data_IF_563261785257
#
_entry.id   IF_563261785257
#
_cell.length_a   1.000
_cell.length_b   1.000
_cell.length_c   1.000
_cell.angle_alpha   90.00
_cell.angle_beta   90.00
_cell.angle_gamma   90.00
#
_symmetry.space_group_name_H-M   'P 1'
#
loop_
_entity.id
_entity.type
_entity.pdbx_description
1 polymer ?
#
# COMPACT_ATOMS: atom_id res chain seq x y z
N UNK A 1 26.28 -1.42 13.27
CA UNK A 1 27.43 -1.95 13.49
C UNK A 1 28.35 -1.21 14.43
N UNK A 2 29.09 -1.55 14.93
CA UNK A 2 29.81 -0.99 15.96
C UNK A 2 30.76 0.11 15.38
N UNK A 3 30.48 1.63 15.80
CA UNK A 3 31.29 2.53 15.06
C UNK A 3 32.07 2.84 16.36
N UNK A 4 33.14 2.32 15.68
CA UNK A 4 35.08 3.05 15.98
C UNK A 4 34.89 4.41 16.94
N UNK A 5 34.52 5.06 16.09
CA UNK A 5 34.58 6.46 16.26
C UNK A 5 34.46 7.21 17.92
N UNK A 6 33.03 6.24 18.50
CA UNK A 6 32.21 6.72 19.73
C UNK A 6 32.28 5.97 21.00
N UNK A 7 33.33 4.85 20.29
CA UNK A 7 33.78 3.59 21.45
C UNK A 7 34.32 3.89 22.73
N UNK A 8 35.56 4.87 22.82
CA UNK A 8 35.86 5.68 23.75
C UNK A 8 35.09 6.60 24.46
N UNK A 9 34.53 7.33 23.94
CA UNK A 9 33.06 7.95 24.56
C UNK A 9 31.94 7.05 24.89
N UNK A 10 31.56 5.94 24.85
CA UNK A 10 30.68 4.72 25.65
C UNK A 10 31.34 4.39 26.82
N UNK A 11 33.00 3.79 26.28
CA UNK A 11 33.29 3.67 27.38
C UNK A 11 33.37 4.17 28.68
N UNK A 12 33.56 5.80 28.31
CA UNK A 12 33.88 6.84 29.51
C UNK A 12 32.20 6.71 29.59
N UNK A 13 30.93 7.34 29.38
CA UNK A 13 30.18 7.51 29.83
C UNK A 13 29.11 6.23 30.42
N UNK A 14 29.58 4.82 29.86
CA UNK A 14 29.33 3.52 30.61
C UNK A 14 30.17 3.60 32.24
N UNK A 15 31.08 4.11 32.49
CA UNK A 15 32.17 4.03 33.58
C UNK A 15 31.59 5.00 34.88
N UNK A 16 30.76 6.11 34.06
CA UNK A 16 30.14 7.00 35.07
C UNK A 16 28.94 7.34 35.38
N UNK A 17 28.40 6.62 34.59
CA UNK A 17 26.84 5.65 34.63
C UNK A 17 26.19 4.42 35.14
N UNK A 18 27.98 3.91 35.27
CA UNK A 18 27.65 2.02 35.79
C UNK A 18 27.07 1.59 36.50
N UNK A 19 27.18 2.51 37.77
CA UNK A 19 27.14 2.08 39.38
C UNK A 19 25.47 1.77 39.40
N UNK A 20 24.52 2.15 38.71
CA UNK A 20 23.03 2.31 39.15
C UNK A 20 22.26 1.15 38.08
N UNK A 21 22.93 0.70 37.22
CA UNK A 21 22.15 0.16 35.84
C UNK A 21 21.82 0.19 35.25
N UNK A 22 21.38 2.43 35.24
CA UNK A 22 20.29 3.24 34.51
C UNK A 22 20.70 3.56 32.93
N UNK A 23 22.08 2.57 32.30
CA UNK A 23 22.32 3.18 31.45
C UNK A 23 22.85 1.48 30.44
N UNK A 24 22.23 1.28 29.55
CA UNK A 24 22.62 -0.40 28.60
C UNK A 24 23.08 0.34 27.22
N UNK A 25 24.19 -0.40 26.76
CA UNK A 25 24.34 -0.18 25.76
C UNK A 25 24.56 -1.03 24.72
N UNK A 26 23.21 -1.24 23.50
CA UNK A 26 23.22 -2.16 22.32
C UNK A 26 23.91 -2.11 21.43
N UNK A 27 24.33 -3.25 20.78
CA UNK A 27 25.03 -2.52 18.98
C UNK A 27 24.34 -4.21 18.53
N UNK A 28 23.82 -3.40 17.53
CA UNK A 28 23.47 -4.09 16.22
C UNK A 28 24.52 -4.50 15.31
N UNK A 29 24.96 -6.08 15.69
CA UNK A 29 25.72 -6.43 14.70
C UNK A 29 25.47 -6.58 13.11
N UNK A 30 25.37 -5.62 12.04
CA UNK A 30 24.62 -5.83 11.38
C UNK A 30 25.55 -6.42 9.81
N UNK A 31 26.99 -6.09 10.35
CA UNK A 31 28.22 -7.38 9.49
C UNK A 31 28.43 -8.60 9.63
N UNK A 32 27.31 -9.10 10.34
CA UNK A 32 27.12 -10.72 10.39
C UNK A 32 26.24 -10.66 9.54
N UNK A 33 25.34 -10.06 8.88
CA UNK A 33 24.10 -10.24 8.01
C UNK A 33 24.69 -10.13 6.47
N UNK A 34 24.45 -11.26 5.55
CA UNK A 34 24.95 -11.40 4.29
C UNK A 34 24.43 -10.17 3.33
N UNK A 35 23.36 -10.31 3.52
CA UNK A 35 22.47 -9.25 2.47
C UNK A 35 22.55 -7.85 2.94
N UNK A 36 23.17 -7.24 4.06
CA UNK A 36 24.06 -5.99 4.24
C UNK A 36 25.03 -5.98 3.85
N UNK A 37 26.19 -6.57 3.75
CA UNK A 37 27.73 -6.55 2.89
C UNK A 37 28.02 -5.40 2.18
N UNK A 38 27.07 -5.23 0.83
CA UNK A 38 27.17 -4.58 -0.36
C UNK A 38 27.04 -2.64 0.74
N UNK A 39 26.37 -2.36 1.97
CA UNK A 39 26.46 -1.49 2.84
C UNK A 39 27.67 -1.03 3.38
N UNK A 40 28.55 -2.09 3.48
CA UNK A 40 29.86 -2.05 4.60
C UNK A 40 30.59 -0.52 4.08
N UNK A 41 30.64 0.49 5.16
CA UNK A 41 31.64 1.31 5.51
C UNK A 41 30.76 2.41 3.92
N UNK A 42 29.53 2.43 3.84
CA UNK A 42 28.75 3.16 2.98
C UNK A 42 27.25 3.61 4.06
N UNK A 43 27.60 3.18 5.19
CA UNK A 43 26.27 3.58 6.14
C UNK A 43 26.78 4.65 7.18
N UNK A 44 25.63 5.56 7.61
CA UNK A 44 26.04 6.50 8.35
C UNK A 44 25.61 6.22 9.37
N UNK A 45 26.07 6.15 10.85
CA UNK A 45 25.24 5.34 12.34
C UNK A 45 24.22 6.05 12.38
N UNK A 46 23.25 5.20 13.03
CA UNK A 46 22.24 5.78 13.81
C UNK A 46 22.37 5.43 15.50
N UNK A 47 21.81 5.97 16.07
CA UNK A 47 22.01 6.02 17.80
C UNK A 47 20.31 5.65 18.00
N UNK A 48 19.89 5.02 19.00
CA UNK A 48 18.97 5.33 18.86
C UNK A 48 18.66 4.91 20.45
N UNK A 49 17.83 5.87 20.98
CA UNK A 49 17.65 6.03 22.88
C UNK A 49 16.22 5.33 22.99
N UNK A 50 16.21 4.62 24.03
CA UNK A 50 15.31 4.02 24.25
C UNK A 50 14.97 3.43 26.08
N UNK A 51 13.84 3.54 26.35
CA UNK A 51 13.13 3.76 27.78
C UNK A 51 11.76 2.82 27.87
N UNK A 52 11.77 1.47 28.83
CA UNK A 52 10.63 1.47 28.53
C UNK A 52 10.39 0.24 27.52
N UNK A 53 11.28 0.03 26.62
CA UNK A 53 11.13 -0.48 25.06
C UNK A 53 10.70 0.46 24.12
N UNK A 54 10.60 1.64 24.58
CA UNK A 54 10.45 2.68 23.50
C UNK A 54 11.03 3.11 23.08
N UNK A 55 11.36 3.66 21.90
CA UNK A 55 12.51 4.69 21.45
C UNK A 55 11.85 5.92 21.10
N UNK A 56 12.41 6.73 22.02
CA UNK A 56 12.21 8.18 21.94
C UNK A 56 13.24 9.33 21.61
N UNK A 57 13.80 9.03 20.98
CA UNK A 57 15.54 9.87 20.62
C UNK A 57 15.99 9.19 19.87
N UNK A 58 16.62 9.78 18.86
CA UNK A 58 17.19 9.35 17.48
C UNK A 58 18.36 10.56 17.70
N UNK A 59 19.59 9.65 16.97
CA UNK A 59 21.16 10.49 16.71
C UNK A 59 21.59 10.04 15.75
N UNK A 60 21.60 11.08 14.18
CA UNK A 60 22.54 10.86 13.11
C UNK A 60 23.82 11.18 13.32
N UNK A 61 24.84 10.50 12.87
CA UNK A 61 26.29 10.61 12.35
C UNK A 61 26.71 10.63 13.97
N UNK A 62 28.54 10.72 13.68
CA UNK A 62 29.23 10.29 14.83
C UNK A 62 29.65 11.98 15.46
N UNK A 63 28.24 12.95 16.09
CA UNK A 63 27.88 13.92 16.86
C UNK A 63 28.48 13.26 18.40
N UNK A 64 29.72 13.60 18.79
CA UNK A 64 29.71 13.25 20.05
C UNK A 64 29.45 13.99 21.23
N UNK A 65 29.47 15.40 21.10
CA UNK A 65 29.09 16.17 21.61
C UNK A 65 27.22 16.05 21.85
N UNK A 66 26.54 15.71 21.32
CA UNK A 66 25.45 15.78 20.72
C UNK A 66 25.08 14.60 21.52
N UNK A 67 25.77 13.58 21.31
CA UNK A 67 25.18 11.58 22.15
C UNK A 67 25.70 12.15 23.17
N UNK A 68 26.71 12.35 24.17
CA UNK A 68 27.26 12.70 24.94
C UNK A 68 25.84 13.37 26.09
N UNK A 69 25.91 14.33 25.75
CA UNK A 69 24.64 15.77 26.18
C UNK A 69 23.58 14.70 26.47
N UNK A 70 23.07 13.99 25.47
CA UNK A 70 21.91 13.46 25.17
C UNK A 70 21.60 11.94 26.19
N UNK A 71 23.00 11.66 26.81
CA UNK A 71 22.84 10.27 27.28
C UNK A 71 22.91 11.01 28.99
N UNK A 72 23.27 12.28 28.76
CA UNK A 72 23.63 12.71 30.61
C UNK A 72 22.43 13.18 31.04
N UNK A 73 21.43 13.71 29.77
CA UNK A 73 20.26 14.67 30.25
C UNK A 73 19.28 13.26 30.26
N UNK A 74 19.22 12.42 29.58
CA UNK A 74 18.32 11.51 29.80
C UNK A 74 18.60 10.43 31.00
N UNK A 75 19.42 9.96 31.29
CA UNK A 75 19.64 9.24 32.59
C UNK A 75 19.58 10.55 34.01
N UNK A 76 20.28 11.57 33.58
CA UNK A 76 19.88 12.25 35.03
C UNK A 76 18.07 11.94 35.18
N UNK A 77 17.38 12.79 33.83
CA UNK A 77 15.96 12.62 34.03
C UNK A 77 15.07 11.56 34.63
N UNK A 78 15.77 9.91 34.25
CA UNK A 78 15.44 9.05 34.94
C UNK A 78 15.56 8.54 36.22
N UNK A 79 17.23 8.76 36.53
CA UNK A 79 17.25 8.94 38.17
C UNK A 79 16.46 10.25 38.87
N UNK A 80 16.06 10.74 38.42
CA UNK A 80 15.15 11.97 39.12
C UNK A 80 13.82 11.42 39.41
N UNK A 81 13.34 10.87 38.33
CA UNK A 81 12.40 10.17 38.53
C UNK A 81 12.19 8.76 39.13
N UNK A 82 13.13 8.23 39.30
CA UNK A 82 13.27 6.95 40.18
C UNK A 82 13.49 7.57 41.45
N UNK A 83 14.39 8.49 42.09
CA UNK A 83 14.10 8.95 42.99
C UNK A 83 12.98 9.99 43.67
N UNK A 84 11.67 9.60 43.14
CA UNK A 84 10.35 10.62 42.96
C UNK A 84 10.70 11.98 43.18
N UNK A 85 11.74 12.52 42.28
CA UNK A 85 11.91 13.94 42.10
C UNK A 85 10.81 14.90 41.23
N UNK A 86 10.70 13.32 40.37
CA UNK A 86 10.25 13.78 38.83
C UNK A 86 8.84 13.36 38.47
N UNK A 87 7.85 13.41 38.41
CA UNK A 87 6.75 12.72 37.64
C UNK A 87 7.16 12.42 36.10
N UNK A 88 6.88 11.22 35.69
CA UNK A 88 6.79 11.46 34.15
C UNK A 88 5.32 11.50 33.52
N UNK A 89 5.85 12.63 32.59
CA UNK A 89 4.85 13.28 32.12
C UNK A 89 4.37 12.52 30.36
N UNK A 90 3.28 11.75 31.07
CA UNK A 90 2.68 10.35 29.70
C UNK A 90 2.20 11.40 28.80
N UNK A 91 1.86 12.27 28.54
CA UNK A 91 1.37 13.11 27.84
C UNK A 91 2.65 13.53 26.59
N UNK A 92 3.26 14.05 27.19
CA UNK A 92 4.75 14.45 26.39
C UNK A 92 5.55 13.46 26.15
N UNK A 93 5.48 11.99 26.82
CA UNK A 93 6.42 10.85 26.58
C UNK A 93 5.39 9.86 25.34
N UNK A 94 4.44 10.30 25.42
CA UNK A 94 3.69 10.02 24.55
C UNK A 94 4.23 10.51 22.96
N UNK A 95 4.06 12.01 23.04
CA UNK A 95 4.17 13.20 21.79
C UNK A 95 5.95 12.63 21.43
N UNK A 96 6.99 12.65 22.42
CA UNK A 96 7.79 12.28 21.79
C UNK A 96 8.27 11.21 21.13
N UNK A 97 6.86 9.86 21.73
CA UNK A 97 7.85 8.57 21.21
C UNK A 97 6.80 8.59 19.39
N UNK A 98 5.63 9.37 19.36
CA UNK A 98 5.29 9.70 18.39
C UNK A 98 6.12 10.16 17.21
N UNK A 99 6.79 11.34 17.75
CA UNK A 99 7.41 11.92 17.14
C UNK A 99 9.06 11.12 16.56
N UNK A 100 9.57 10.39 17.37
CA UNK A 100 10.52 9.31 17.48
C UNK A 100 9.97 8.74 15.84
N UNK A 101 8.94 7.68 16.27
CA UNK A 101 8.43 6.80 15.09
C UNK A 101 7.82 7.35 13.80
N UNK A 102 7.41 8.91 13.94
CA UNK A 102 7.66 9.35 12.83
C UNK A 102 9.05 9.55 12.24
N UNK A 103 9.81 9.89 12.75
CA UNK A 103 11.05 10.02 11.97
C UNK A 103 11.60 8.59 11.52
N UNK A 104 11.28 7.65 12.24
CA UNK A 104 11.59 5.78 11.76
C UNK A 104 10.91 5.85 10.45
N UNK A 105 9.58 5.89 10.35
CA UNK A 105 8.68 5.41 9.97
C UNK A 105 9.20 6.36 8.36
N UNK A 106 9.67 7.70 8.22
CA UNK A 106 10.05 8.68 7.27
C UNK A 106 11.30 7.34 6.26
N UNK A 107 12.16 6.73 7.21
CA UNK A 107 13.65 6.02 6.73
C UNK A 107 12.94 4.49 6.64
N UNK A 108 12.35 3.62 7.47
CA UNK A 108 11.72 2.38 7.49
C UNK A 108 10.36 2.36 7.67
N UNK A 109 9.61 2.27 6.06
CA UNK A 109 7.97 2.40 6.36
C UNK A 109 7.14 1.56 7.07
N UNK A 110 7.87 0.66 7.05
CA UNK A 110 7.24 -0.73 7.85
C UNK A 110 7.68 -0.70 9.06
N UNK A 111 8.70 0.73 9.61
CA UNK A 111 8.51 0.39 11.07
C UNK A 111 7.62 0.88 12.36
N UNK A 112 7.28 -0.55 13.05
CA UNK A 112 5.97 0.20 13.67
C UNK A 112 4.67 -0.27 13.77
N UNK A 113 4.48 -1.29 12.06
CA UNK A 113 3.26 -2.35 11.87
C UNK A 113 3.37 -3.26 12.66
N UNK A 114 2.93 -3.29 14.15
CA UNK A 114 2.19 -4.13 14.86
C UNK A 114 1.32 -4.88 14.12
N UNK A 115 2.65 -6.25 13.84
CA UNK A 115 1.47 -7.32 13.39
C UNK A 115 0.99 -8.36 14.41
N UNK A 116 -0.43 -7.84 13.84
CA UNK A 116 -1.53 -8.79 14.99
C UNK A 116 -0.90 -9.77 14.12
N UNK A 117 -0.72 -11.25 15.46
CA UNK A 117 -0.90 -12.59 14.74
C UNK A 117 -2.03 -13.08 14.45
N UNK A 118 -2.94 -12.04 13.96
CA UNK A 118 -4.41 -13.04 13.62
C UNK A 118 -3.80 -12.66 12.30
N UNK A 119 -3.26 -14.13 11.10
CA UNK A 119 -2.39 -13.87 9.56
C UNK A 119 -3.96 -14.06 8.50
N UNK A 120 -4.34 -12.85 8.68
CA UNK A 120 -5.08 -12.30 7.70
C UNK A 120 -4.62 -13.14 6.34
N UNK A 121 -5.32 -14.05 6.18
CA UNK A 121 -5.73 -14.86 4.95
C UNK A 121 -5.79 -14.04 3.59
N UNK A 122 -5.52 -14.25 2.19
CA UNK A 122 -6.53 -13.57 1.46
C UNK A 122 -6.82 -14.83 0.74
N UNK A 123 -7.84 -14.93 0.19
CA UNK A 123 -7.97 -16.27 -1.21
C UNK A 123 -8.69 -15.66 -2.31
N UNK A 124 -8.42 -15.67 -3.66
CA UNK A 124 -9.35 -15.39 -4.69
C UNK A 124 -10.78 -15.54 -4.55
N UNK A 125 -11.97 -14.98 -5.18
CA UNK A 125 -13.25 -15.13 -5.60
C UNK A 125 -13.56 -14.86 -6.87
N UNK A 126 -14.13 -16.13 -7.78
CA UNK A 126 -14.76 -14.83 -9.34
C UNK A 126 -15.83 -15.71 -9.34
N UNK A 127 -16.83 -14.46 -9.31
CA UNK A 127 -18.02 -14.11 -10.15
C UNK A 127 -18.01 -14.11 -11.86
N UNK A 128 -18.11 -15.49 -12.39
CA UNK A 128 -18.18 -15.68 -13.66
C UNK A 128 -19.36 -15.42 -14.52
N UNK A 129 -19.00 -14.54 -15.76
CA UNK A 129 -20.25 -13.92 -16.11
C UNK A 129 -21.61 -14.27 -16.80
N UNK A 130 -21.95 -15.93 -16.25
CA UNK A 130 -23.54 -16.41 -16.69
C UNK A 130 -23.92 -16.37 -15.17
N UNK A 131 -23.23 -15.57 -14.29
CA UNK A 131 -24.09 -15.20 -12.77
C UNK A 131 -24.12 -14.11 -12.92
N UNK A 132 -22.69 -13.04 -13.03
CA UNK A 132 -22.85 -11.68 -12.92
C UNK A 132 -23.95 -10.80 -13.49
N UNK A 133 -24.25 -11.41 -15.03
CA UNK A 133 -25.16 -10.30 -15.41
C UNK A 133 -26.87 -10.35 -14.90
N UNK A 134 -26.82 -11.44 -14.07
CA UNK A 134 -27.92 -11.09 -13.10
C UNK A 134 -27.59 -10.22 -12.26
N UNK A 135 -27.97 -9.11 -11.77
CA UNK A 135 -28.30 -8.16 -10.72
C UNK A 135 -28.21 -8.58 -9.80
N UNK A 136 -29.34 -8.89 -9.25
CA UNK A 136 -30.19 -9.41 -8.22
C UNK A 136 -29.21 -10.85 -7.60
N UNK A 137 -28.76 -11.44 -8.38
CA UNK A 137 -27.78 -12.84 -8.07
C UNK A 137 -26.35 -12.45 -7.44
N UNK A 138 -25.78 -11.36 -8.35
CA UNK A 138 -24.28 -10.49 -8.32
C UNK A 138 -24.10 -10.25 -6.88
N UNK A 139 -25.64 -9.25 -6.44
CA UNK A 139 -25.78 -8.88 -5.01
C UNK A 139 -26.02 -9.93 -3.91
N UNK A 140 -27.03 -10.87 -4.06
CA UNK A 140 -26.96 -11.71 -2.90
C UNK A 140 -25.61 -12.31 -2.23
N UNK A 141 -24.69 -12.83 -3.89
CA UNK A 141 -23.22 -13.47 -3.31
C UNK A 141 -22.53 -12.42 -2.90
N UNK A 142 -22.66 -11.16 -3.06
CA UNK A 142 -21.88 -10.10 -2.26
C UNK A 142 -22.00 -10.06 -0.99
N UNK A 143 -23.98 -9.61 -0.46
CA UNK A 143 -24.07 -9.87 0.68
C UNK A 143 -23.66 -11.08 1.51
N UNK A 144 -24.03 -12.53 0.36
CA UNK A 144 -23.29 -13.82 1.49
C UNK A 144 -21.84 -13.86 1.59
N UNK A 145 -21.29 -13.20 0.86
CA UNK A 145 -19.42 -12.92 1.31
C UNK A 145 -19.75 -11.92 2.58
N UNK A 146 -20.27 -11.40 2.80
CA UNK A 146 -20.31 -10.52 3.85
C UNK A 146 -20.58 -11.20 4.99
N UNK A 147 -22.06 -11.68 4.97
CA UNK A 147 -22.54 -12.25 6.37
C UNK A 147 -21.70 -13.22 6.68
N UNK A 148 -20.70 -13.94 5.79
CA UNK A 148 -19.72 -15.19 6.23
C UNK A 148 -18.44 -14.46 7.06
N UNK A 149 -18.85 -13.16 7.07
CA UNK A 149 -17.42 -12.70 7.91
C UNK A 149 -16.37 -12.05 6.92
N UNK A 150 -16.27 -12.55 5.24
CA UNK A 150 -15.19 -12.11 4.50
C UNK A 150 -15.28 -10.10 4.21
N UNK A 151 -13.97 -10.22 4.39
CA UNK A 151 -13.57 -8.85 4.47
C UNK A 151 -13.35 -8.61 2.77
N UNK A 152 -13.88 -8.06 1.53
CA UNK A 152 -13.35 -7.52 0.59
C UNK A 152 -12.51 -6.77 0.26
N UNK A 153 -11.60 -7.11 0.24
CA UNK A 153 -9.91 -6.75 -0.09
C UNK A 153 -9.87 -5.75 -0.96
N UNK A 154 -10.21 -6.33 -2.05
CA UNK A 154 -9.55 -5.32 -3.26
C UNK A 154 -11.43 -6.21 -4.73
N UNK A 155 -11.41 -6.04 -5.33
CA UNK A 155 -12.42 -6.34 -6.42
C UNK A 155 -12.25 -5.50 -7.83
N UNK A 156 -11.98 -6.04 -8.97
CA UNK A 156 -12.56 -5.33 -10.30
C UNK A 156 -12.95 -6.24 -11.06
N UNK A 157 -14.14 -5.64 -11.98
CA UNK A 157 -14.68 -6.37 -13.12
C UNK A 157 -13.58 -5.91 -14.36
N UNK A 158 -13.38 -7.42 -15.15
CA UNK A 158 -12.90 -7.75 -16.26
C UNK A 158 -13.46 -8.20 -17.41
N UNK A 159 -13.77 -7.85 -18.55
CA UNK A 159 -14.04 -9.13 -20.02
C UNK A 159 -12.27 -9.60 -19.87
N UNK A 160 -11.87 -11.22 -19.94
CA UNK A 160 -10.77 -11.71 -20.24
C UNK A 160 -10.69 -11.65 -21.45
N UNK A 161 -9.45 -11.82 -22.35
CA UNK A 161 -8.99 -12.21 -23.81
C UNK A 161 -9.25 -13.82 -23.37
N UNK A 162 -8.97 -14.53 -24.26
CA UNK A 162 -8.97 -16.15 -24.68
C UNK A 162 -7.41 -16.39 -24.17
N UNK A 163 -6.63 -15.46 -24.45
CA UNK A 163 -5.36 -15.89 -23.64
C UNK A 163 -5.13 -15.50 -22.37
N UNK A 164 -5.91 -14.76 -22.07
CA UNK A 164 -5.72 -14.75 -20.79
C UNK A 164 -6.53 -15.42 -19.81
N UNK A 165 -7.37 -16.59 -20.39
CA UNK A 165 -8.62 -16.71 -19.72
C UNK A 165 -7.09 -18.77 -19.29
N UNK A 166 -6.61 -19.03 -20.92
CA UNK A 166 -5.80 -19.59 -21.09
C UNK A 166 -4.52 -19.76 -20.07
N UNK A 167 -3.91 -18.72 -19.78
CA UNK A 167 -3.05 -18.25 -18.79
C UNK A 167 -3.44 -18.62 -17.19
N UNK A 168 -4.82 -18.12 -16.98
CA UNK A 168 -4.90 -18.40 -15.66
C UNK A 168 -5.42 -19.91 -15.53
N UNK A 169 -6.32 -20.67 -16.25
CA UNK A 169 -6.31 -21.99 -16.42
C UNK A 169 -5.33 -23.15 -17.30
N UNK A 170 -4.41 -23.01 -16.94
CA UNK A 170 -3.68 -23.29 -17.67
C UNK A 170 -3.56 -24.86 -17.25
N UNK A 171 -3.67 -25.28 -16.22
CA UNK A 171 -3.48 -26.68 -15.66
C UNK A 171 -5.23 -27.78 -15.91
N UNK A 172 -5.83 -26.62 -16.79
CA UNK A 172 -7.36 -27.20 -16.82
C UNK A 172 -7.04 -27.48 -18.54
N UNK A 173 -6.09 -27.14 -19.25
CA UNK A 173 -5.96 -26.84 -20.39
C UNK A 173 -6.54 -28.29 -21.53
N UNK A 174 -6.38 -29.19 -20.94
CA UNK A 174 -6.19 -30.59 -21.30
C UNK A 174 -7.77 -31.34 -21.07
N UNK A 175 -8.14 -30.77 -20.17
CA UNK A 175 -9.71 -31.34 -19.74
C UNK A 175 -10.49 -31.22 -20.74
N UNK A 176 -11.24 -32.35 -20.75
CA UNK A 176 -12.52 -32.23 -21.91
C UNK A 176 -13.61 -31.15 -21.51
N UNK A 177 -13.68 -30.39 -20.47
CA UNK A 177 -14.64 -29.24 -20.30
C UNK A 177 -13.76 -27.84 -20.55
N UNK A 178 -12.82 -28.14 -20.45
CA UNK A 178 -12.25 -26.70 -20.57
C UNK A 178 -12.31 -25.71 -22.21
N UNK A 179 -12.76 -26.42 -23.19
CA UNK A 179 -13.61 -25.42 -24.37
C UNK A 179 -14.82 -24.65 -23.99
N UNK A 180 -15.88 -24.89 -23.25
CA UNK A 180 -16.75 -24.60 -22.48
C UNK A 180 -16.60 -23.40 -21.21
N UNK A 181 -15.56 -24.15 -20.34
CA UNK A 181 -15.02 -23.19 -19.66
C UNK A 181 -14.27 -21.81 -20.03
N UNK A 182 -13.52 -22.04 -21.15
CA UNK A 182 -13.14 -20.60 -22.30
C UNK A 182 -13.96 -20.18 -22.73
N UNK A 183 -15.55 -20.47 -23.55
CA UNK A 183 -16.40 -19.94 -23.74
C UNK A 183 -16.84 -19.09 -22.87
N UNK A 184 -17.54 -19.57 -21.63
CA UNK A 184 -17.96 -19.03 -20.39
C UNK A 184 -17.34 -17.80 -19.73
N UNK A 185 -15.86 -17.78 -19.77
CA UNK A 185 -15.31 -16.58 -19.35
C UNK A 185 -15.09 -15.48 -20.09
N UNK A 186 -14.85 -15.88 -21.27
CA UNK A 186 -15.01 -14.91 -22.78
C UNK A 186 -16.20 -14.08 -22.55
N UNK A 187 -17.17 -14.70 -22.41
CA UNK A 187 -18.60 -14.53 -22.76
C UNK A 187 -18.84 -12.85 -22.61
N UNK A 188 -18.52 -12.49 -21.05
CA UNK A 188 -18.62 -11.23 -20.94
C UNK A 188 -17.68 -11.23 -19.31
N UNK A 189 -18.10 -9.97 -18.41
CA UNK A 189 -17.66 -9.78 -17.45
C UNK A 189 -17.28 -10.75 -16.11
N UNK A 190 -16.44 -10.78 -16.12
CA UNK A 190 -16.10 -11.78 -14.43
C UNK A 190 -15.40 -10.28 -13.51
N UNK A 191 -16.48 -10.85 -12.28
CA UNK A 191 -16.04 -9.90 -10.93
C UNK A 191 -15.20 -11.00 -10.60
N UNK A 192 -13.77 -9.96 -10.16
CA UNK A 192 -12.65 -10.86 -9.73
C UNK A 192 -12.85 -9.83 -7.43
N UNK A 193 -12.44 -10.83 -6.68
CA UNK A 193 -12.22 -10.77 -5.50
C UNK A 193 -11.58 -10.69 -4.55
N UNK A 194 -10.58 -10.22 -4.33
CA UNK A 194 -9.99 -10.07 -3.33
C UNK A 194 -10.44 -10.59 -1.99
N UNK A 195 -10.65 -11.91 -1.03
CA UNK A 195 -11.31 -11.89 -0.33
C UNK A 195 -10.09 -11.88 0.87
N UNK A 196 -10.99 -11.32 2.15
CA UNK A 196 -9.70 -11.66 3.43
C UNK A 196 -10.84 -11.74 4.69
N UNK A 197 -9.73 -12.95 5.24
CA UNK A 197 -10.49 -14.04 6.75
C UNK A 197 -9.20 -14.24 6.98
N UNK A 198 -9.65 -14.60 8.76
CA UNK A 198 -8.89 -16.06 8.85
C UNK A 198 -9.38 -17.54 8.39
N UNK A 199 -8.13 -18.35 7.75
CA UNK A 199 -8.89 -19.32 7.06
C UNK A 199 -9.26 -19.43 5.73
N UNK A 200 -9.29 -18.42 5.27
CA UNK A 200 -10.09 -17.08 3.82
C UNK A 200 -9.76 -18.65 3.06
N UNK A 201 -9.09 -19.21 2.43
CA UNK A 201 -9.35 -20.18 1.63
C UNK A 201 -10.15 -21.65 2.15
N UNK A 202 -9.75 -21.87 3.30
CA UNK A 202 -10.64 -23.11 3.78
C UNK A 202 -11.80 -22.87 3.73
N UNK A 203 -12.48 -21.70 4.51
CA UNK A 203 -13.56 -21.11 4.76
C UNK A 203 -14.29 -20.75 3.61
N UNK A 204 -13.67 -20.75 2.49
CA UNK A 204 -14.50 -19.84 1.21
C UNK A 204 -14.45 -21.05 0.41
N UNK A 205 -13.97 -22.36 0.33
CA UNK A 205 -13.93 -23.74 -0.26
C UNK A 205 -15.09 -24.68 0.51
N UNK A 206 -15.16 -24.24 1.37
CA UNK A 206 -16.52 -25.33 2.34
C UNK A 206 -17.95 -24.19 2.20
N UNK A 207 -18.00 -23.06 2.00
CA UNK A 207 -19.03 -22.59 1.53
C UNK A 207 -19.27 -22.94 -0.17
N UNK A 208 -18.18 -22.53 -0.87
CA UNK A 208 -18.53 -23.04 -2.55
C UNK A 208 -19.16 -24.58 -2.13
N UNK A 209 -18.40 -25.39 -1.74
CA UNK A 209 -19.34 -27.05 -1.48
C UNK A 209 -18.76 -27.75 -2.78
N UNK A 210 -18.71 -28.80 -2.78
CA UNK A 210 -18.02 -29.73 -4.03
C UNK A 210 -18.04 -29.15 -5.93
N UNK A 211 -16.88 -29.48 -6.07
CA UNK A 211 -16.05 -28.79 -7.32
C UNK A 211 -17.32 -28.49 -8.25
N UNK A 212 -17.87 -29.57 -8.65
CA UNK A 212 -19.20 -29.87 -9.69
C UNK A 212 -20.59 -29.51 -9.27
N UNK A 213 -21.33 -28.20 -10.16
CA UNK A 213 -22.79 -28.12 -9.51
C UNK A 213 -23.60 -29.51 -9.02
N UNK A 214 -23.42 -30.83 -10.26
CA UNK A 214 -24.21 -31.68 -9.79
C UNK A 214 -23.54 -32.40 -8.55
N UNK A 215 -22.32 -32.64 -8.21
CA UNK A 215 -22.38 -33.48 -6.74
C UNK A 215 -22.39 -32.23 -5.82
N UNK A 216 -22.46 -31.18 -6.07
CA UNK A 216 -22.85 -29.70 -5.24
C UNK A 216 -24.10 -29.67 -4.82
N UNK A 217 -24.68 -30.11 -5.74
CA UNK A 217 -26.59 -30.43 -5.82
C UNK A 217 -26.94 -31.96 -5.20
N UNK A 218 -26.11 -32.82 -4.74
CA UNK A 218 -26.49 -33.80 -4.43
C UNK A 218 -26.03 -33.77 -2.81
N UNK A 219 -24.77 -33.31 -2.36
CA UNK A 219 -23.96 -33.60 -0.83
C UNK A 219 -24.26 -32.25 -0.34
N UNK A 220 -24.32 -31.22 -1.15
CA UNK A 220 -24.26 -30.04 -0.06
C UNK A 220 -25.45 -29.25 -1.07
N UNK A 221 -26.61 -29.23 -1.02
CA UNK A 221 -27.56 -28.26 -1.55
C UNK A 221 -27.78 -27.18 -1.48
N UNK A 222 -27.29 -27.07 0.53
CA UNK A 222 -26.84 -25.45 0.47
C UNK A 222 -25.70 -24.87 0.02
N UNK A 223 -24.72 -25.24 -0.30
CA UNK A 223 -23.63 -24.44 -0.88
C UNK A 223 -24.03 -23.88 -1.77
N UNK A 224 -22.50 -22.55 -1.89
CA UNK A 224 -23.11 -21.30 -2.60
C UNK A 224 -23.18 -22.00 -4.48
N UNK A 225 -22.17 -23.39 -4.68
CA UNK A 225 -21.94 -23.43 -6.49
C UNK A 225 -23.49 -24.38 -6.35
N UNK A 226 -23.77 -25.26 -5.68
CA UNK A 226 -25.71 -25.38 -5.63
C UNK A 226 -26.57 -24.42 -5.89
N UNK A 227 -26.67 -23.40 -5.10
CA UNK A 227 -27.49 -22.65 -4.72
C UNK A 227 -27.53 -21.38 -6.36
N UNK A 228 -26.44 -20.67 -6.58
CA UNK A 228 -25.78 -20.24 -7.56
C UNK A 228 -25.56 -20.90 -9.01
N UNK A 229 -26.29 -22.12 -8.94
CA UNK A 229 -26.41 -23.14 -10.35
C UNK A 229 -26.69 -22.03 -12.03
N UNK A 230 -26.25 -22.19 -12.57
CA UNK A 230 -27.37 -21.63 -14.05
C UNK A 230 -28.00 -23.24 -15.10
N UNK A 231 -29.03 -22.69 -15.08
CA UNK A 231 -29.51 -24.17 -16.11
C UNK A 231 -28.34 -23.87 -17.43
N UNK A 232 -28.40 -25.74 -17.55
CA UNK A 232 -27.76 -26.04 -18.89
C UNK A 232 -26.30 -25.58 -18.74
N UNK A 233 -25.80 -25.14 -17.78
CA UNK A 233 -24.21 -24.86 -17.59
C UNK A 233 -23.40 -25.49 -16.59
N UNK A 234 -23.12 -26.78 -17.23
CA UNK A 234 -22.18 -27.60 -16.27
C UNK A 234 -21.19 -27.26 -15.00
N UNK A 235 -20.54 -25.89 -15.96
CA UNK A 235 -19.19 -25.62 -15.21
C UNK A 235 -20.10 -24.96 -13.61
N UNK A 236 -19.40 -25.10 -12.47
CA UNK A 236 -19.99 -23.84 -11.44
C UNK A 236 -19.13 -22.58 -11.68
N UNK A 237 -20.40 -21.06 -11.26
CA UNK A 237 -20.57 -19.79 -11.61
C UNK A 237 -19.63 -19.17 -10.43
N UNK A 238 -19.47 -20.13 -9.38
CA UNK A 238 -18.54 -19.24 -8.70
C UNK A 238 -16.44 -20.64 -8.55
N UNK A 239 -16.09 -19.12 -8.18
CA UNK A 239 -14.49 -19.71 -8.11
C UNK A 239 -13.77 -19.56 -7.27
N UNK A 240 -12.96 -20.33 -6.61
CA UNK A 240 -12.02 -20.03 -5.95
C UNK A 240 -10.87 -20.77 -5.24
N UNK A 241 -9.68 -20.34 -5.01
CA UNK A 241 -8.36 -20.79 -4.55
C UNK A 241 -8.57 -22.46 -4.25
N UNK A 242 -7.64 -23.00 -4.58
CA UNK A 242 -7.73 -24.12 -3.71
C UNK A 242 -6.50 -24.62 -2.90
N UNK A 243 -5.38 -23.94 -2.35
CA UNK A 243 -4.63 -23.85 -1.83
C UNK A 243 -4.59 -22.33 -1.32
N UNK A 244 -3.39 -21.88 -0.51
CA UNK A 244 -2.74 -20.56 -0.12
C UNK A 244 -1.95 -20.29 -1.01
N UNK A 245 -1.27 -21.44 -1.40
CA UNK A 245 -0.35 -21.11 -2.53
C UNK A 245 -0.93 -20.69 -3.82
N UNK A 246 -1.80 -21.35 -4.26
CA UNK A 246 -3.07 -20.97 -5.49
C UNK A 246 -3.46 -19.44 -5.14
N UNK A 247 -3.89 -19.26 -4.28
CA UNK A 247 -4.95 -18.41 -3.75
C UNK A 247 -3.57 -16.92 -4.11
N UNK A 248 -2.26 -17.32 -3.69
CA UNK A 248 -0.97 -15.75 -3.77
C UNK A 248 -1.10 -15.92 -5.57
N UNK A 249 -0.95 -16.92 -6.13
CA UNK A 249 -0.45 -16.90 -7.22
C UNK A 249 -1.29 -15.84 -8.36
N UNK A 250 -2.80 -16.40 -8.06
CA UNK A 250 -4.34 -16.48 -8.86
C UNK A 250 -4.53 -14.76 -8.29
N UNK A 251 -4.27 -14.32 -7.10
CA UNK A 251 -4.35 -13.09 -6.44
C UNK A 251 -3.05 -12.02 -7.60
N UNK A 252 -2.00 -12.57 -7.80
CA UNK A 252 -0.96 -11.92 -8.31
C UNK A 252 -1.15 -11.84 -9.54
N UNK A 253 -1.74 -12.38 -10.07
CA UNK A 253 -2.25 -12.89 -11.83
C UNK A 253 -3.27 -11.56 -11.76
N UNK A 254 -4.42 -11.50 -11.15
CA UNK A 254 -5.09 -10.32 -10.72
C UNK A 254 -5.26 -8.97 -10.42
N UNK A 255 -4.59 -8.86 -9.80
CA UNK A 255 -4.26 -7.83 -8.89
C UNK A 255 -2.32 -8.05 -8.46
N UNK A 256 -2.13 -7.53 -10.12
CA UNK A 256 -0.21 -7.39 -9.90
C UNK A 256 -0.07 -6.17 -8.70
N UNK A 257 0.81 -5.90 -8.07
CA UNK A 257 1.86 -5.06 -7.81
C UNK A 257 1.95 -3.49 -8.95
N UNK A 258 1.71 -2.63 -9.33
CA UNK A 258 1.52 -1.81 -10.29
C UNK A 258 2.12 -0.52 -8.99
N UNK A 259 3.00 0.30 -10.26
CA UNK A 259 3.27 1.77 -10.38
C UNK A 259 2.35 2.53 -10.83
N UNK A 260 2.33 3.65 -10.22
CA UNK A 260 1.55 5.08 -11.02
C UNK A 260 2.16 6.28 -10.85
N UNK A 261 2.41 6.99 -11.68
CA UNK A 261 2.91 8.50 -11.31
C UNK A 261 1.61 9.51 -10.48
N UNK A 262 2.29 9.64 -8.92
CA UNK A 262 1.23 10.89 -8.54
C UNK A 262 2.13 12.18 -8.57
N UNK A 263 1.05 13.13 -8.82
CA UNK A 263 1.85 14.48 -8.64
C UNK A 263 0.82 15.40 -7.81
N UNK A 264 1.29 15.81 -7.35
CA UNK A 264 1.13 17.06 -5.97
C UNK A 264 1.38 18.37 -6.73
N UNK A 265 0.34 19.01 -7.83
CA UNK A 265 0.23 20.76 -8.56
C UNK A 265 0.81 21.46 -7.16
N UNK A 266 1.65 22.37 -7.91
CA UNK A 266 2.20 23.00 -7.50
C UNK A 266 1.83 24.17 -5.87
N UNK A 267 0.27 24.79 -6.63
CA UNK A 267 -0.46 25.58 -5.46
C UNK A 267 -1.14 24.52 -4.29
N UNK A 268 -1.15 22.91 -4.46
CA UNK A 268 -1.22 21.97 -3.34
C UNK A 268 0.17 22.09 -2.73
N UNK A 269 0.96 21.76 -3.38
CA UNK A 269 1.93 21.20 -3.02
C UNK A 269 2.83 22.66 -2.00
N UNK A 270 2.75 23.75 -2.20
CA UNK A 270 2.18 24.83 -1.19
C UNK A 270 2.16 24.65 0.24
N UNK A 271 0.71 24.18 0.27
CA UNK A 271 -0.25 24.24 1.88
C UNK A 271 -0.28 22.90 1.91
N UNK A 272 -0.14 22.21 1.28
CA UNK A 272 -1.18 20.86 1.76
C UNK A 272 -0.03 19.69 1.24
N UNK A 273 1.05 19.76 0.94
CA UNK A 273 2.00 18.15 0.68
C UNK A 273 1.98 16.91 1.51
N UNK A 274 2.28 17.49 2.95
CA UNK A 274 2.39 16.62 4.04
C UNK A 274 1.04 16.15 4.18
N UNK A 275 -0.15 16.60 4.09
CA UNK A 275 -1.67 15.94 4.10
C UNK A 275 -1.84 15.45 3.41
N UNK A 276 -1.44 15.44 2.13
CA UNK A 276 -1.86 14.61 0.69
C UNK A 276 -1.13 13.33 1.09
N UNK A 277 0.30 13.43 1.32
CA UNK A 277 1.00 12.40 1.61
C UNK A 277 0.74 11.55 2.18
N UNK A 278 0.34 11.92 3.44
CA UNK A 278 -0.07 11.47 4.62
C UNK A 278 -1.35 10.82 4.42
N UNK A 279 -2.53 10.60 3.59
CA UNK A 279 -3.66 10.25 2.96
C UNK A 279 -3.10 9.17 2.01
N UNK A 280 -2.32 9.72 1.38
CA UNK A 280 -1.54 8.61 0.28
C UNK A 280 -0.92 7.30 0.82
N UNK A 281 -0.48 7.02 2.00
CA UNK A 281 -0.18 6.23 2.88
C UNK A 281 -1.31 5.68 3.93
N UNK A 282 -1.96 6.28 4.24
CA UNK A 282 -3.48 6.07 4.89
C UNK A 282 -3.94 4.76 4.06
N UNK A 283 -4.32 5.52 3.02
CA UNK A 283 -4.39 4.48 1.79
C UNK A 283 -3.66 3.22 1.08
N UNK A 284 -2.65 3.20 2.08
CA UNK A 284 -2.02 1.83 1.31
C UNK A 284 -1.33 1.82 0.79
N UNK A 285 -0.53 3.23 0.04
CA UNK A 285 0.25 2.99 -0.86
C UNK A 285 1.66 2.80 -0.42
N UNK A 286 2.36 2.13 -0.90
CA UNK A 286 4.14 2.85 -0.90
C UNK A 286 4.73 3.95 -1.81
N UNK A 287 5.13 4.78 -1.13
CA UNK A 287 5.96 5.75 -1.82
C UNK A 287 7.47 5.24 -2.29
N UNK A 288 7.28 4.45 -3.39
CA UNK A 288 8.88 4.34 -4.05
C UNK A 288 10.06 5.54 -4.31
N UNK A 289 9.71 6.38 -5.06
CA UNK A 289 10.09 7.25 -5.36
C UNK A 289 9.66 9.04 -4.95
N UNK A 290 10.11 10.17 -4.86
CA UNK A 290 9.17 11.10 -4.45
C UNK A 290 10.93 12.39 -4.99
N UNK A 291 10.40 13.48 -5.86
CA UNK A 291 10.78 14.24 -6.02
C UNK A 291 10.21 15.72 -5.85
N UNK A 292 10.78 17.12 -5.64
CA UNK A 292 10.01 18.16 -5.40
C UNK A 292 10.58 18.61 -6.24
N UNK A 293 10.71 19.59 -7.54
CA UNK A 293 11.01 20.12 -8.73
C UNK A 293 9.65 21.43 -9.36
N UNK A 294 10.43 22.47 -9.61
CA UNK A 294 9.61 23.32 -10.75
C UNK A 294 9.52 21.85 -12.13
N UNK A 295 8.73 22.06 -12.78
CA UNK A 295 8.15 21.65 -14.22
C UNK A 295 8.56 22.48 -14.62
N UNK A 296 9.89 21.83 -15.92
CA UNK A 296 9.57 22.58 -17.45
C UNK A 296 8.52 23.23 -18.08
N UNK A 297 8.50 23.75 -19.17
CA UNK A 297 7.48 24.13 -19.58
C UNK A 297 7.04 22.85 -20.98
N UNK A 298 8.04 22.14 -21.01
CA UNK A 298 8.27 21.34 -22.27
C UNK A 298 7.55 19.72 -21.08
N UNK A 299 8.01 19.70 -20.09
CA UNK A 299 7.81 18.28 -19.01
C UNK A 299 5.85 18.98 -18.71
N UNK A 300 5.63 19.93 -18.58
CA UNK A 300 4.12 20.53 -18.31
C UNK A 300 3.41 19.99 -19.51
N UNK A 301 3.59 20.29 -20.96
CA UNK A 301 2.99 20.38 -22.15
C UNK A 301 3.44 18.54 -22.38
N UNK A 302 3.51 17.96 -22.13
CA UNK A 302 4.26 16.21 -22.81
C UNK A 302 3.37 15.69 -21.72
N UNK A 303 2.62 16.10 -20.08
CA UNK A 303 1.88 15.37 -19.38
C UNK A 303 0.49 15.80 -19.43
N UNK A 304 0.03 16.40 -19.95
CA UNK A 304 -1.43 17.55 -21.07
C UNK A 304 -1.20 17.12 -22.31
N UNK A 305 -0.57 16.68 -23.27
CA UNK A 305 -0.41 16.24 -24.72
C UNK A 305 -1.88 16.32 -25.34
N UNK A 306 -2.49 15.07 -24.69
CA UNK A 306 -4.08 14.98 -24.65
C UNK A 306 -4.80 16.40 -24.60
N UNK A 307 -4.42 17.65 -24.07
CA UNK A 307 -5.48 18.29 -24.12
C UNK A 307 -4.70 19.67 -25.09
N UNK A 308 -3.78 19.65 -25.56
CA UNK A 308 -3.34 20.47 -26.76
C UNK A 308 -4.32 20.67 -27.73
N UNK A 309 -4.59 22.58 -27.91
CA UNK A 309 -5.31 22.54 -28.44
C UNK A 309 -6.63 23.48 -27.67
N UNK A 310 -6.87 22.90 -26.67
CA UNK A 310 -8.04 23.06 -25.66
C UNK A 310 -7.67 24.94 -25.31
N UNK A 311 -9.18 25.13 -25.51
CA UNK A 311 -8.92 26.39 -24.81
C UNK A 311 -8.10 26.72 -22.96
N UNK A 312 -8.21 25.69 -22.49
CA UNK A 312 -7.71 25.90 -21.28
C UNK A 312 -6.05 25.56 -20.98
N UNK A 313 -5.48 24.80 -22.11
CA UNK A 313 -4.41 23.91 -22.20
C UNK A 313 -3.18 24.94 -21.28
N UNK A 314 -3.36 26.40 -22.29
CA UNK A 314 -1.97 27.14 -21.77
C UNK A 314 -2.02 27.46 -20.16
N UNK A 315 -3.26 27.61 -19.73
CA UNK A 315 -3.36 28.14 -18.05
C UNK A 315 -2.91 27.07 -18.06
N UNK A 316 -3.26 26.06 -18.12
CA UNK A 316 -2.88 24.34 -17.60
C UNK A 316 -1.62 24.68 -17.07
N UNK A 317 -1.32 24.98 -18.45
CA UNK A 317 0.62 24.47 -18.67
C UNK A 317 1.39 25.62 -17.93
N UNK A 318 0.49 27.01 -17.38
CA UNK A 318 1.10 27.98 -17.08
C UNK A 318 1.00 27.61 -14.95
N UNK A 319 -0.06 27.12 -14.55
CA UNK A 319 -0.40 26.59 -13.04
C UNK A 319 1.08 25.51 -12.70
N UNK A 320 1.00 24.94 -13.57
CA UNK A 320 2.31 23.78 -13.53
C UNK A 320 3.70 24.01 -13.11
N UNK A 321 4.14 25.38 -13.95
CA UNK A 321 5.34 26.12 -14.02
C UNK A 321 5.61 26.87 -13.19
N UNK A 322 4.69 27.23 -12.75
CA UNK A 322 4.16 28.22 -11.56
C UNK A 322 5.25 28.12 -10.00
N UNK A 323 5.79 26.86 -10.04
CA UNK A 323 6.11 26.60 -9.35
C UNK A 323 6.69 25.28 -8.44
N UNK A 324 7.10 25.14 -7.99
CA UNK A 324 7.81 23.45 -7.12
C UNK A 324 6.12 22.48 -7.21
N UNK A 325 6.08 21.31 -8.16
CA UNK A 325 5.30 20.31 -7.70
C UNK A 325 6.05 18.80 -7.26
N UNK A 326 5.14 18.13 -6.25
CA UNK A 326 6.18 17.14 -5.65
C UNK A 326 5.23 15.95 -6.95
N UNK A 327 5.91 14.93 -7.32
CA UNK A 327 5.89 13.97 -8.15
C UNK A 327 6.89 12.99 -7.57
N UNK A 328 5.81 11.57 -7.08
CA UNK A 328 5.73 10.54 -6.64
C UNK A 328 5.79 9.29 -7.62
N UNK A 329 6.34 8.12 -6.88
CA UNK A 329 5.74 6.94 -7.75
C UNK A 329 5.40 6.02 -6.67
N UNK A 330 4.31 5.47 -6.91
CA UNK A 330 3.08 5.04 -6.02
C UNK A 330 3.31 3.28 -6.01
N UNK A 331 3.32 2.75 -5.09
CA UNK A 331 3.38 1.53 -4.89
C UNK A 331 2.02 0.92 -4.91
N UNK A 332 1.31 0.10 -5.32
CA UNK A 332 0.27 -0.76 -4.29
C UNK A 332 -0.58 -1.86 -5.40
N UNK A 333 -1.14 -2.43 -4.97
CA UNK A 333 -1.96 -3.68 -6.24
C UNK A 333 -3.05 -2.62 -7.06
N UNK A 334 -3.36 -2.75 -7.59
CA UNK A 334 -4.42 -1.68 -8.37
C UNK A 334 -4.17 -0.43 -8.50
N UNK A 335 -2.76 -0.09 -8.26
CA UNK A 335 -1.98 1.94 -8.15
C UNK A 335 -2.85 2.38 -8.69
N UNK A 336 -3.13 2.54 -10.00
CA UNK A 336 -3.13 3.30 -11.04
C UNK A 336 -4.99 3.44 -10.44
N UNK A 337 -5.86 2.90 -10.42
CA UNK A 337 -7.18 2.54 -10.09
C UNK A 337 -7.58 3.47 -8.62
N UNK A 338 -6.68 2.87 -7.51
CA UNK A 338 -7.05 3.26 -6.25
C UNK A 338 -6.31 4.57 -6.29
N UNK A 339 -5.36 4.87 -6.81
CA UNK A 339 -4.81 6.20 -6.87
C UNK A 339 -6.01 7.16 -7.53
N UNK A 340 -6.80 7.11 -8.61
CA UNK A 340 -7.79 7.59 -9.69
C UNK A 340 -8.74 7.79 -8.49
N UNK A 341 -9.17 6.98 -7.57
CA UNK A 341 -10.28 6.87 -7.00
C UNK A 341 -10.06 7.68 -5.61
N UNK A 342 -8.76 7.64 -5.07
CA UNK A 342 -8.21 8.40 -3.79
C UNK A 342 -8.01 9.99 -4.31
N UNK A 343 -7.77 10.50 -5.75
CA UNK A 343 -7.83 11.62 -6.13
C UNK A 343 -9.65 12.23 -6.12
N UNK A 344 -10.19 11.46 -6.68
CA UNK A 344 -11.76 11.81 -6.82
C UNK A 344 -11.54 12.28 -8.31
N UNK A 345 -13.18 12.72 -8.61
CA UNK A 345 -12.96 13.55 -10.12
C UNK A 345 -12.56 14.77 -10.16
N UNK A 346 -12.26 15.14 -11.55
CA UNK A 346 -11.50 16.45 -11.99
C UNK A 346 -12.05 17.57 -11.67
N UNK A 347 -13.44 17.90 -11.36
CA UNK A 347 -13.94 19.14 -10.89
C UNK A 347 -13.96 18.70 -9.42
N UNK A 348 -13.45 20.13 -8.61
CA UNK A 348 -13.65 19.82 -7.03
C UNK A 348 -15.11 19.89 -7.21
N UNK A 349 -16.40 20.57 -7.30
CA UNK A 349 -17.50 20.80 -6.94
C UNK A 349 -18.25 19.28 -6.73
N UNK A 350 -18.02 18.96 -7.89
CA UNK A 350 -18.39 17.32 -8.04
C UNK A 350 -17.95 16.28 -7.61
N UNK A 351 -15.92 16.47 -6.96
CA UNK A 351 -16.21 16.00 -6.11
C UNK A 351 -16.32 15.53 -4.80
N UNK A 352 -16.84 17.17 -4.46
CA UNK A 352 -17.10 17.39 -2.72
C UNK A 352 -18.75 16.60 -2.17
N UNK A 353 -19.47 16.99 -3.98
CA UNK A 353 -20.76 16.23 -3.49
C UNK A 353 -20.82 14.20 -3.63
N UNK A 354 -19.47 14.17 -4.66
CA UNK A 354 -19.93 12.59 -5.14
C UNK A 354 -18.57 11.69 -4.55
N UNK A 355 -17.46 12.64 -3.76
CA UNK A 355 -16.31 12.07 -2.76
C UNK A 355 -16.25 13.08 -2.39
N UNK A 356 -16.55 13.37 -0.91
CA UNK A 356 -16.01 14.07 -0.03
C UNK A 356 -14.88 13.94 0.65
N UNK A 357 -14.56 13.07 1.19
CA UNK A 357 -12.82 12.40 1.19
C UNK A 357 -11.95 12.13 0.42
N UNK A 358 -12.04 13.00 -1.11
CA UNK A 358 -11.37 12.53 -1.93
C UNK A 358 -10.12 13.81 -1.75
N UNK A 359 -8.47 13.46 -2.07
CA UNK A 359 -8.62 14.92 -1.91
C UNK A 359 -8.73 15.72 -2.85
N UNK A 360 -9.30 15.64 -3.99
CA UNK A 360 -9.71 17.04 -4.99
C UNK A 360 -10.71 17.73 -4.21
N UNK A 361 -11.29 16.72 -3.34
CA UNK A 361 -12.66 17.70 -2.57
C UNK A 361 -12.30 18.63 -1.32
N UNK A 362 -10.78 17.81 -0.91
CA UNK A 362 -11.06 18.63 0.28
C UNK A 362 -9.36 19.64 -0.04
N UNK A 363 -8.91 19.65 -1.06
CA UNK A 363 -7.32 20.38 -1.16
C UNK A 363 -7.46 20.95 -2.41
N UNK A 364 -8.14 21.02 -3.34
CA UNK A 364 -8.70 22.04 -4.66
C UNK A 364 -9.16 22.94 -4.87
N UNK A 365 -8.11 24.18 -4.87
CA UNK A 365 -8.65 25.54 -5.57
C UNK A 365 -10.05 25.75 -6.33
N UNK A 366 -9.90 25.77 -7.65
CA UNK A 366 -10.53 24.96 -8.79
C UNK A 366 -10.20 23.74 -9.98
N UNK A 367 -10.78 24.00 -10.65
CA UNK A 367 -10.71 22.83 -12.38
C UNK A 367 -9.64 22.88 -12.58
N UNK A 368 -8.60 24.12 -12.98
CA UNK A 368 -7.54 23.97 -13.57
C UNK A 368 -6.40 23.91 -11.94
N UNK A 369 -6.54 24.39 -10.63
CA UNK A 369 -5.62 23.97 -9.54
C UNK A 369 -6.29 23.11 -8.55
N UNK A 370 -6.90 21.76 -9.09
CA UNK A 370 -7.34 20.73 -8.48
C UNK A 370 -6.67 19.60 -7.83
N UNK A 371 -5.36 20.42 -6.66
CA UNK A 371 -4.40 19.82 -6.15
C UNK A 371 -3.59 18.60 -7.05
N UNK A 372 -4.22 17.69 -7.67
CA UNK A 372 -3.68 16.60 -7.86
C UNK A 372 -3.40 15.52 -9.43
N UNK A 373 -2.65 15.12 -9.86
CA UNK A 373 -2.65 14.68 -11.20
C UNK A 373 -2.26 12.82 -10.83
N UNK A 374 -2.83 12.19 -12.43
CA UNK A 374 -2.13 11.27 -12.08
C UNK A 374 -2.22 10.51 -13.06
N UNK A 375 -2.16 9.26 -13.48
CA UNK A 375 -2.23 8.27 -14.88
C UNK A 375 -3.47 7.78 -15.14
N UNK A 376 -3.58 7.70 -15.85
CA UNK A 376 -5.22 7.00 -17.15
C UNK A 376 -5.43 5.53 -16.90
N UNK A 377 -4.27 4.57 -17.34
CA UNK A 377 -4.38 3.54 -16.84
C UNK A 377 -2.47 2.94 -17.15
N UNK A 378 -2.23 2.25 -16.70
CA UNK A 378 -0.85 1.10 -16.23
C UNK A 378 0.40 1.74 -17.29
N UNK A 379 -0.30 1.72 -18.78
CA UNK A 379 0.88 2.06 -19.94
C UNK A 379 0.99 3.67 -19.86
N UNK A 380 0.05 4.52 -19.69
CA UNK A 380 0.62 6.16 -19.60
C UNK A 380 1.28 5.64 -18.11
N UNK A 381 1.13 5.32 -17.14
CA UNK A 381 1.68 5.54 -15.74
C UNK A 381 3.28 5.04 -15.96
N UNK A 382 3.74 3.83 -16.44
CA UNK A 382 4.86 3.61 -17.02
C UNK A 382 5.77 4.95 -17.99
N UNK A 383 5.23 5.59 -19.42
CA UNK A 383 5.36 6.65 -19.88
C UNK A 383 5.98 8.04 -19.27
N UNK A 384 4.54 8.21 -17.97
CA UNK A 384 4.87 8.97 -17.08
C UNK A 384 6.06 9.35 -16.62
N UNK A 385 5.73 8.08 -15.53
CA UNK A 385 7.38 7.60 -14.24
C UNK A 385 8.65 8.44 -15.66
N UNK A 386 8.80 7.20 -16.72
CA UNK A 386 9.87 7.20 -17.57
C UNK A 386 10.27 8.37 -17.72
N UNK A 387 9.05 9.55 -18.47
CA UNK A 387 9.59 10.84 -18.34
C UNK A 387 9.95 11.88 -17.38
N UNK A 388 9.89 11.31 -16.12
CA UNK A 388 10.03 12.36 -14.82
C UNK A 388 11.42 11.70 -14.12
N UNK A 389 11.22 10.13 -14.01
CA UNK A 389 12.63 9.93 -13.60
C UNK A 389 13.73 9.11 -14.39
N UNK A 390 13.28 8.99 -15.76
CA UNK A 390 14.08 8.26 -16.45
C UNK A 390 14.06 6.61 -16.49
N UNK A 391 14.94 5.36 -16.99
CA UNK A 391 14.49 4.54 -16.55
C UNK A 391 14.74 4.17 -14.97
N UNK A 392 13.79 3.40 -14.75
CA UNK A 392 13.99 2.75 -13.12
C UNK A 392 13.57 1.19 -13.10
N UNK A 393 14.83 0.51 -12.67
CA UNK A 393 14.28 -0.23 -12.00
C UNK A 393 13.24 -0.49 -10.80
N UNK A 394 12.07 -0.76 -11.68
CA UNK A 394 11.10 -1.19 -10.66
C UNK A 394 10.51 -2.41 -9.70
N UNK A 395 11.54 -3.24 -10.06
CA UNK A 395 11.48 -4.56 -9.64
C UNK A 395 11.78 -4.78 -8.19
#
# INVERSE_FOLDING_TARGET
GPCKAVVNLFRKLKNEFGEDDGLHFAVAEADSIPTLQPFRNKCEPVFLFCVNGKIITIVRGVNAPLISKKITELVQEEREIAAGQKERDEVLTKQIVEDASRQLAFFFPNFGIKRTDQKVEKTLALIRPSLLKERRRKYSVLQRIKDDGFKIAMQKEIILSEEQTREFYKEHENQDYFPVLLEQMTSGPTLILALTRENAVAHWRDLLGPKTVEEAMKENPNSLRAKYAVNNIPIAQLHGSSTPDDAQKELQFFFPQEHTLALIKPAAAKKHKDDIMQKVKEAGFTISKIKEEALTHEMATQFYKDHKGKPFFEHLVTCMTEGPSVVMILTKENAVEEWRQLMGPTDPEVAKVTSPESIRAQFAQDILSNAVHGSSNREHALESIECVFGEIDID
#
